data_IF_821980358845
#
_entry.id   IF_821980358845
#
_cell.length_a   1.000
_cell.length_b   1.000
_cell.length_c   1.000
_cell.angle_alpha   90.00
_cell.angle_beta   90.00
_cell.angle_gamma   90.00
#
_symmetry.space_group_name_H-M   'P 1'
#
loop_
_entity.id
_entity.type
_entity.pdbx_description
1 polymer ?
#
# COMPACT_ATOMS: atom_id res chain seq x y z
N UNK A 1 1.82 33.26 0.26
CA UNK A 1 2.63 31.76 0.59
C UNK A 1 1.76 31.59 1.43
N UNK A 2 1.74 29.62 1.29
CA UNK A 2 0.91 28.90 3.03
C UNK A 2 1.45 29.49 4.03
N UNK A 3 0.56 28.84 4.86
CA UNK A 3 0.73 29.45 6.03
C UNK A 3 1.75 27.82 6.68
N UNK A 4 2.64 29.07 7.60
CA UNK A 4 3.63 27.98 8.08
C UNK A 4 3.30 27.14 8.94
N UNK A 5 3.26 25.92 9.20
CA UNK A 5 3.30 24.73 9.52
C UNK A 5 4.35 24.53 10.51
N UNK A 6 4.10 23.45 11.60
CA UNK A 6 5.11 22.78 12.28
C UNK A 6 4.63 21.32 12.14
N UNK A 7 5.89 21.00 11.31
CA UNK A 7 5.48 19.09 10.95
C UNK A 7 6.55 18.41 11.27
N UNK A 8 6.09 17.06 11.23
CA UNK A 8 6.97 15.95 11.56
C UNK A 8 7.09 15.21 10.34
N UNK A 9 8.10 15.48 10.26
CA UNK A 9 8.89 14.73 8.36
C UNK A 9 9.12 12.84 9.07
N UNK A 10 8.86 12.33 8.53
CA UNK A 10 8.62 10.79 8.42
C UNK A 10 10.41 10.80 7.60
N UNK A 11 11.54 10.21 8.03
CA UNK A 11 12.51 10.02 7.22
C UNK A 11 12.65 8.74 7.47
N UNK A 12 13.15 8.04 6.89
CA UNK A 12 13.49 6.84 6.28
C UNK A 12 14.86 6.66 6.20
N UNK A 13 16.32 7.34 5.99
CA UNK A 13 17.20 7.19 5.53
C UNK A 13 17.39 7.22 4.34
N UNK A 14 15.73 6.97 3.31
CA UNK A 14 16.11 7.30 1.82
C UNK A 14 16.11 8.51 0.84
N UNK A 15 16.43 8.65 -0.02
CA UNK A 15 16.57 10.04 -0.78
C UNK A 15 15.09 10.64 -1.12
N UNK A 16 13.83 10.23 -1.20
CA UNK A 16 12.37 10.49 -1.05
C UNK A 16 12.18 11.21 0.30
N UNK A 17 12.56 10.32 1.19
CA UNK A 17 12.04 11.26 2.72
C UNK A 17 12.63 12.37 2.68
N UNK A 18 14.42 12.59 2.43
CA UNK A 18 15.20 13.51 2.03
C UNK A 18 15.03 14.66 1.16
N UNK A 19 14.25 14.33 0.46
CA UNK A 19 13.94 15.82 -0.82
C UNK A 19 13.06 16.16 0.26
N UNK A 20 11.71 15.11 0.50
CA UNK A 20 10.81 15.64 1.34
C UNK A 20 10.92 16.55 2.29
N UNK A 21 12.05 16.71 3.19
CA UNK A 21 12.59 16.89 4.41
C UNK A 21 12.72 18.59 3.86
N UNK A 22 13.80 18.32 2.57
CA UNK A 22 14.54 19.74 1.96
C UNK A 22 13.22 20.61 1.11
N UNK A 23 12.25 20.11 0.79
CA UNK A 23 11.22 20.60 0.01
C UNK A 23 10.83 21.44 0.91
N UNK A 24 9.89 21.37 2.14
CA UNK A 24 9.32 21.68 3.30
C UNK A 24 9.69 22.67 4.11
N UNK A 25 11.04 22.71 4.35
CA UNK A 25 12.15 23.51 4.62
C UNK A 25 12.29 24.44 3.47
N UNK A 26 12.77 24.69 2.49
CA UNK A 26 12.32 25.68 1.69
C UNK A 26 11.10 26.14 1.45
N UNK A 27 9.69 25.74 1.75
CA UNK A 27 8.58 26.38 1.62
C UNK A 27 8.51 27.03 2.79
N UNK A 28 9.64 27.28 3.68
CA UNK A 28 9.23 28.19 5.50
C UNK A 28 8.70 27.37 6.43
N UNK A 29 8.41 25.57 6.24
CA UNK A 29 8.02 25.27 7.53
C UNK A 29 8.75 25.15 8.61
N UNK A 30 8.35 25.09 9.63
CA UNK A 30 9.25 24.42 10.77
C UNK A 30 8.56 22.95 10.92
N UNK A 31 10.15 22.56 10.66
CA UNK A 31 10.12 21.15 10.68
C UNK A 31 11.07 20.40 11.48
N UNK A 32 10.88 19.47 11.61
CA UNK A 32 11.52 18.05 12.48
C UNK A 32 11.58 16.40 11.78
N UNK A 33 12.84 16.17 11.92
CA UNK A 33 13.00 15.13 10.85
C UNK A 33 12.70 14.15 12.18
N UNK A 34 11.95 12.96 11.85
CA UNK A 34 12.07 11.95 13.08
C UNK A 34 12.15 10.37 12.01
N UNK A 35 12.49 9.46 12.51
CA UNK A 35 12.96 7.79 12.29
C UNK A 35 11.82 6.76 13.40
N UNK A 36 11.09 6.05 12.37
CA UNK A 36 10.32 5.56 13.44
C UNK A 36 10.82 4.41 13.30
N UNK A 37 11.36 3.97 14.23
CA UNK A 37 11.75 2.42 14.95
C UNK A 37 10.93 1.46 15.21
N UNK A 38 10.76 0.75 14.31
CA UNK A 38 9.57 -0.07 13.90
C UNK A 38 9.75 -1.65 14.89
N UNK A 39 11.00 -2.04 14.29
CA UNK A 39 11.64 -3.34 14.23
C UNK A 39 13.12 -3.18 14.21
N UNK A 40 12.98 -4.25 15.68
CA UNK A 40 14.58 -4.84 15.96
C UNK A 40 14.65 -5.71 15.49
N UNK A 41 15.77 -6.67 14.64
CA UNK A 41 15.82 -8.53 14.53
C UNK A 41 16.62 -8.97 15.82
N UNK A 42 15.71 -8.80 16.91
CA UNK A 42 15.75 -9.55 18.11
C UNK A 42 16.03 -10.95 18.13
N UNK A 43 15.15 -11.87 17.10
CA UNK A 43 14.73 -12.93 16.97
C UNK A 43 16.29 -14.00 15.79
N UNK A 44 17.07 -12.68 15.74
CA UNK A 44 17.95 -13.22 14.52
C UNK A 44 17.20 -13.95 13.22
N UNK A 45 15.85 -13.35 12.65
CA UNK A 45 14.74 -13.92 11.75
C UNK A 45 15.86 -13.13 10.26
N UNK A 46 16.46 -11.94 10.35
CA UNK A 46 17.15 -11.24 9.68
C UNK A 46 18.42 -11.50 9.39
N UNK A 47 18.85 -11.90 8.57
CA UNK A 47 20.60 -11.52 8.21
C UNK A 47 21.83 -10.32 8.72
N UNK A 48 21.25 -9.49 8.37
CA UNK A 48 21.21 -7.92 8.52
C UNK A 48 20.09 -6.94 8.46
N UNK A 49 20.29 -6.08 9.56
CA UNK A 49 18.65 -5.37 9.55
C UNK A 49 19.74 -3.65 9.50
N UNK A 50 18.94 -3.44 8.15
CA UNK A 50 19.70 -2.14 8.24
C UNK A 50 19.35 -0.97 8.83
N UNK A 51 18.82 -1.07 10.02
CA UNK A 51 18.28 -0.04 10.71
C UNK A 51 18.76 1.54 11.44
N UNK A 52 20.00 0.52 11.31
CA UNK A 52 21.19 1.78 12.09
C UNK A 52 21.78 2.40 10.97
N UNK A 53 22.14 1.74 9.80
CA UNK A 53 22.45 2.71 8.89
C UNK A 53 20.96 3.43 8.15
N UNK A 54 19.98 3.07 8.10
CA UNK A 54 19.21 3.98 7.99
C UNK A 54 19.05 5.29 9.05
N UNK A 55 19.23 4.91 10.32
CA UNK A 55 19.19 6.30 11.10
C UNK A 55 20.42 6.70 11.26
N UNK A 56 21.59 6.74 10.58
CA UNK A 56 22.71 7.57 10.68
C UNK A 56 22.19 8.08 9.18
N UNK A 57 21.76 7.84 8.36
CA UNK A 57 21.47 8.11 6.59
C UNK A 57 20.54 9.60 7.25
N UNK A 58 19.44 9.33 7.73
CA UNK A 58 18.20 9.87 8.25
C UNK A 58 18.87 11.40 9.16
N UNK A 59 20.17 11.02 10.09
CA UNK A 59 20.35 11.89 10.92
C UNK A 59 21.44 13.03 10.20
N UNK A 60 22.48 12.22 9.15
CA UNK A 60 23.09 12.89 8.13
C UNK A 60 22.35 14.48 7.50
N UNK A 61 21.35 13.48 6.94
CA UNK A 61 20.51 14.87 6.28
C UNK A 61 20.06 15.45 7.09
N UNK A 62 19.26 15.42 8.34
CA UNK A 62 18.54 16.20 9.17
C UNK A 62 19.79 17.23 9.59
N UNK A 63 21.17 17.09 9.71
CA UNK A 63 22.32 17.45 10.13
C UNK A 63 22.62 18.71 9.03
N UNK A 64 22.69 17.84 7.94
CA UNK A 64 23.08 18.92 6.72
C UNK A 64 21.91 20.02 6.03
N UNK A 65 20.36 19.76 6.71
CA UNK A 65 19.29 20.82 6.34
C UNK A 65 19.46 21.33 7.54
N UNK A 66 20.40 21.45 8.87
CA UNK A 66 20.07 21.84 10.16
C UNK A 66 18.81 21.88 10.82
N UNK A 67 18.20 20.95 11.06
CA UNK A 67 16.98 20.30 11.26
C UNK A 67 17.06 19.09 12.48
N UNK A 68 16.22 19.44 13.49
CA UNK A 68 16.24 18.95 15.15
C UNK A 68 15.59 17.13 14.28
N UNK A 69 16.25 16.19 14.90
CA UNK A 69 16.27 14.81 14.62
C UNK A 69 15.35 14.29 15.73
N UNK A 70 14.84 13.42 15.53
CA UNK A 70 14.37 12.31 16.63
C UNK A 70 14.41 10.70 16.31
N UNK A 71 14.12 9.72 17.25
CA UNK A 71 14.01 8.82 17.34
C UNK A 71 13.04 8.39 18.41
N UNK A 72 11.96 7.71 16.94
CA UNK A 72 10.14 7.69 17.40
C UNK A 72 10.03 5.95 17.98
N UNK A 73 10.05 5.53 19.56
CA UNK A 73 10.01 4.15 19.27
C UNK A 73 9.06 3.52 19.54
N UNK A 74 8.24 3.17 18.46
CA UNK A 74 7.02 2.40 17.68
C UNK A 74 7.13 1.04 18.01
N UNK A 75 8.10 0.25 18.10
CA UNK A 75 8.26 -1.20 18.22
C UNK A 75 6.84 -1.88 18.35
N UNK A 76 6.54 -1.65 19.50
CA UNK A 76 5.16 -2.56 19.92
C UNK A 76 3.82 -2.50 19.27
N UNK A 77 3.86 -1.36 19.28
CA UNK A 77 2.49 -0.65 18.08
C UNK A 77 2.80 -1.26 16.71
N UNK A 78 3.97 -1.48 16.00
CA UNK A 78 4.13 -1.80 14.83
C UNK A 78 3.85 -3.29 14.80
N UNK A 79 4.62 -4.18 16.13
CA UNK A 79 3.96 -5.65 16.37
C UNK A 79 2.88 -6.04 16.59
N UNK A 80 2.10 -4.85 17.21
CA UNK A 80 0.48 -4.93 17.57
C UNK A 80 -0.82 -4.64 15.95
N UNK A 81 -0.04 -4.09 15.33
CA UNK A 81 -0.91 -3.30 14.50
C UNK A 81 -0.67 -4.06 12.58
N UNK A 82 0.70 -4.40 12.76
CA UNK A 82 1.32 -4.89 11.07
C UNK A 82 1.43 -6.19 11.64
N UNK A 83 2.30 -6.95 12.19
CA UNK A 83 2.79 -8.09 12.20
C UNK A 83 1.96 -8.83 12.69
N UNK A 84 1.17 -8.67 13.70
CA UNK A 84 0.35 -9.74 14.43
C UNK A 84 -1.07 -9.97 13.11
N UNK A 85 -1.29 -8.39 12.84
CA UNK A 85 -1.94 -8.64 11.25
C UNK A 85 -1.72 -9.83 10.06
N UNK A 86 0.08 -9.29 10.04
CA UNK A 86 -0.13 -10.16 8.83
C UNK A 86 0.22 -11.70 9.13
N UNK A 87 0.62 -12.44 10.46
CA UNK A 87 0.85 -13.61 10.82
C UNK A 87 -0.62 -14.32 10.87
N UNK A 88 -1.65 -13.26 11.34
CA UNK A 88 -3.28 -13.70 11.63
C UNK A 88 -4.11 -13.95 9.99
N UNK A 89 -3.23 -13.25 9.33
CA UNK A 89 -4.13 -13.28 7.83
C UNK A 89 -3.10 -14.38 6.96
N UNK A 90 -1.78 -14.94 7.42
CA UNK A 90 -1.50 -16.24 6.99
C UNK A 90 -1.54 -17.21 7.34
N UNK A 91 -2.13 -16.96 8.82
CA UNK A 91 -2.17 -18.65 9.46
C UNK A 91 -4.09 -18.55 9.04
N UNK A 92 -4.54 -17.82 8.47
CA UNK A 92 -5.91 -17.70 8.03
C UNK A 92 -6.15 -18.70 6.40
N UNK A 93 -4.61 -18.36 5.91
CA UNK A 93 -4.60 -18.97 4.33
C UNK A 93 -4.73 -17.55 3.71
N UNK A 94 -5.03 -16.37 4.02
CA UNK A 94 -5.17 -14.94 3.38
C UNK A 94 -4.24 -14.41 2.91
N UNK A 95 -3.57 -13.43 2.21
CA UNK A 95 -2.38 -12.48 1.62
C UNK A 95 -2.84 -11.23 2.12
N UNK A 96 -2.28 -11.01 3.44
CA UNK A 96 -2.56 -9.80 3.75
C UNK A 96 -1.56 -8.63 3.39
N UNK A 97 -1.27 -7.24 3.14
CA UNK A 97 -0.80 -6.23 2.42
C UNK A 97 -0.22 -5.42 3.52
N UNK A 98 0.87 -6.11 4.14
CA UNK A 98 1.33 -4.96 5.44
C UNK A 98 1.81 -3.58 5.14
N UNK A 99 2.16 -3.18 3.72
CA UNK A 99 2.37 -2.39 3.54
C UNK A 99 0.93 -1.11 3.69
N UNK A 100 0.25 -1.15 3.22
CA UNK A 100 -1.11 -0.79 3.25
C UNK A 100 -1.17 -0.50 4.77
N UNK A 101 -1.57 -1.77 5.85
CA UNK A 101 -1.27 -1.49 7.34
C UNK A 101 -0.61 -0.84 7.57
N UNK A 102 0.59 -0.76 7.17
CA UNK A 102 1.57 0.09 7.85
C UNK A 102 1.14 1.58 7.49
N UNK A 103 0.74 2.03 6.32
CA UNK A 103 0.85 3.36 6.07
C UNK A 103 -0.64 4.00 7.15
N UNK A 104 -1.80 3.13 6.81
CA UNK A 104 -3.27 3.47 8.05
C UNK A 104 -3.01 3.40 9.36
N UNK A 105 -1.96 2.49 10.32
CA UNK A 105 -1.78 2.13 11.43
C UNK A 105 -0.91 2.86 12.05
N UNK A 106 0.35 2.72 11.06
CA UNK A 106 1.44 3.22 12.01
C UNK A 106 2.45 4.43 11.61
N UNK A 107 1.82 5.09 9.90
CA UNK A 107 2.36 6.59 9.69
C UNK A 107 1.48 7.43 10.08
N UNK A 108 0.38 7.00 9.64
CA UNK A 108 -1.17 8.34 9.72
C UNK A 108 -2.22 7.76 10.48
N UNK A 109 -1.07 6.51 11.86
CA UNK A 109 -2.14 6.34 12.86
C UNK A 109 -1.26 6.74 14.02
N UNK A 110 -1.01 5.92 14.40
CA UNK A 110 0.35 5.81 15.59
C UNK A 110 1.29 7.32 15.50
N UNK A 111 2.28 7.11 14.34
CA UNK A 111 3.04 8.21 14.34
C UNK A 111 2.67 9.51 14.27
N UNK A 112 1.17 9.95 13.52
CA UNK A 112 0.11 11.25 13.76
C UNK A 112 -0.14 11.67 14.42
N UNK A 113 -0.59 10.63 15.69
CA UNK A 113 -1.00 10.75 16.46
C UNK A 113 -0.23 11.01 18.12
N UNK A 114 1.34 10.56 17.82
CA UNK A 114 2.82 11.58 18.17
C UNK A 114 2.79 12.80 18.42
N UNK A 115 2.77 12.98 16.99
CA UNK A 115 3.54 14.38 16.24
C UNK A 115 2.37 15.31 16.66
N UNK A 116 1.04 14.61 16.46
CA UNK A 116 -0.03 15.91 17.32
C UNK A 116 -0.03 16.05 18.93
N UNK A 117 0.10 15.24 19.54
CA UNK A 117 0.65 15.58 21.36
C UNK A 117 1.87 15.96 21.19
N UNK A 118 2.74 16.25 20.13
CA UNK A 118 4.16 16.74 20.41
C UNK A 118 4.09 18.25 19.89
N UNK A 119 2.29 18.75 19.27
CA UNK A 119 2.33 19.89 18.50
C UNK A 119 2.42 19.99 17.41
N UNK A 120 2.85 18.91 16.57
CA UNK A 120 2.88 19.56 15.05
C UNK A 120 1.59 19.37 14.18
N UNK A 121 1.53 20.18 13.35
CA UNK A 121 -0.20 20.27 12.71
C UNK A 121 -0.35 19.15 11.65
N UNK A 122 0.68 18.48 11.37
CA UNK A 122 1.14 17.62 10.21
C UNK A 122 2.24 16.73 10.19
N UNK A 123 2.14 15.64 9.84
CA UNK A 123 3.26 14.35 9.46
C UNK A 123 3.14 14.53 7.96
N UNK A 124 4.48 14.66 7.26
CA UNK A 124 5.07 14.46 5.94
C UNK A 124 5.84 12.97 5.79
N UNK A 125 5.38 12.33 4.22
CA UNK A 125 6.65 11.44 4.12
C UNK A 125 7.12 11.41 3.06
N UNK A 126 7.79 10.85 2.47
CA UNK A 126 8.32 10.51 0.96
C UNK A 126 7.67 9.65 -0.11
N UNK A 127 6.02 9.71 0.04
CA UNK A 127 5.08 9.29 -0.93
C UNK A 127 5.20 9.71 -2.04
N UNK A 128 5.23 9.50 -3.46
CA UNK A 128 4.28 9.65 -4.96
C UNK A 128 3.09 9.80 -4.99
N UNK A 129 2.66 10.44 -3.62
CA UNK A 129 1.01 10.71 -3.61
C UNK A 129 0.87 12.30 -3.73
N UNK A 130 -0.29 12.57 -4.68
CA UNK A 130 -0.44 14.41 -4.26
C UNK A 130 -1.94 14.74 -3.44
N UNK A 131 -1.82 15.17 -2.62
CA UNK A 131 -2.78 15.69 -1.67
C UNK A 131 -3.50 17.11 -2.00
N UNK A 132 -4.74 17.55 -2.63
CA UNK A 132 -5.26 18.54 -3.24
C UNK A 132 -6.25 19.10 -2.21
N UNK A 133 -5.92 20.25 -1.64
CA UNK A 133 -7.06 20.57 -0.74
C UNK A 133 -8.15 21.39 -2.13
N UNK A 134 -9.44 20.80 -1.30
CA UNK A 134 -10.77 21.63 -2.18
C UNK A 134 -11.36 22.37 -1.29
N UNK A 135 -10.80 23.70 -1.87
CA UNK A 135 -11.36 25.00 -1.60
C UNK A 135 -13.18 24.93 -1.69
N UNK A 136 -13.86 25.15 -0.76
CA UNK A 136 -15.25 24.95 -1.11
C UNK A 136 -15.56 26.22 -1.58
N UNK A 137 -16.07 26.55 -2.68
CA UNK A 137 -17.55 27.24 -2.95
C UNK A 137 -18.56 26.09 -2.97
N UNK A 138 -19.03 26.76 -1.91
CA UNK A 138 -20.76 26.02 -1.66
C UNK A 138 -21.35 26.62 -3.18
N UNK A 139 -21.48 25.29 -4.05
CA UNK A 139 -22.24 25.32 -5.69
C UNK A 139 -23.34 26.15 -5.26
N UNK A 140 -23.74 27.10 -6.32
CA UNK A 140 -24.71 27.53 -6.90
C UNK A 140 -25.76 26.46 -7.15
N UNK A 141 -27.15 26.27 -6.81
CA UNK A 141 -27.30 25.11 -7.64
C UNK A 141 -27.69 25.41 -9.00
N UNK A 142 -27.29 24.39 -9.93
CA UNK A 142 -27.41 24.60 -11.44
C UNK A 142 -26.17 25.14 -12.41
N UNK A 143 -25.36 25.28 -11.96
CA UNK A 143 -24.08 25.78 -12.25
C UNK A 143 -23.32 24.54 -12.72
N UNK A 144 -22.42 24.45 -14.31
CA UNK A 144 -21.70 23.18 -14.81
C UNK A 144 -20.36 23.59 -14.09
N UNK A 145 -19.78 22.36 -13.92
CA UNK A 145 -18.44 22.32 -13.53
C UNK A 145 -16.99 22.67 -14.45
N UNK A 146 -16.68 23.76 -13.99
CA UNK A 146 -15.63 24.45 -15.59
C UNK A 146 -14.41 23.92 -15.16
N UNK A 147 -13.75 23.72 -14.05
CA UNK A 147 -12.50 23.60 -13.71
C UNK A 147 -11.87 22.41 -13.29
N UNK A 148 -12.52 21.32 -13.41
CA UNK A 148 -11.84 20.01 -12.61
C UNK A 148 -11.67 19.19 -13.95
N UNK A 149 -10.48 18.43 -14.17
CA UNK A 149 -10.03 17.17 -15.06
C UNK A 149 -11.15 16.25 -15.24
N UNK A 150 -12.30 16.10 -15.96
CA UNK A 150 -13.48 15.49 -15.51
C UNK A 150 -12.73 13.89 -16.27
N UNK A 151 -12.55 12.81 -14.89
CA UNK A 151 -12.79 11.78 -15.33
C UNK A 151 -13.46 10.57 -16.61
N UNK A 152 -13.00 9.89 -17.08
CA UNK A 152 -13.08 8.95 -17.74
C UNK A 152 -14.64 8.79 -18.01
N UNK A 153 -15.27 8.63 -17.12
CA UNK A 153 -16.37 8.40 -17.14
C UNK A 153 -17.97 8.96 -16.75
N UNK A 154 -17.69 10.28 -17.10
CA UNK A 154 -18.90 11.15 -17.74
C UNK A 154 -19.44 12.03 -16.22
N UNK A 155 -20.20 13.04 -16.81
CA UNK A 155 -21.15 13.46 -15.63
C UNK A 155 -21.70 12.67 -14.37
N UNK A 156 -21.32 12.46 -13.97
CA UNK A 156 -21.63 11.22 -12.55
C UNK A 156 -21.49 11.96 -11.39
N UNK A 157 -22.81 11.51 -10.46
CA UNK A 157 -22.95 12.73 -9.10
C UNK A 157 -21.67 11.75 -7.80
N UNK A 158 -20.49 12.93 -8.07
CA UNK A 158 -19.23 12.24 -7.01
C UNK A 158 -20.10 12.16 -5.41
N UNK A 159 -19.52 12.01 -4.44
CA UNK A 159 -20.20 12.07 -3.10
C UNK A 159 -19.55 13.31 -2.79
N UNK A 160 -20.20 14.47 -2.19
CA UNK A 160 -20.24 15.74 -1.53
C UNK A 160 -19.02 15.89 -1.29
N UNK A 161 -18.10 16.99 -1.31
CA UNK A 161 -16.94 16.78 -1.37
C UNK A 161 -15.75 17.15 -0.13
N UNK A 162 -15.41 16.05 -0.17
CA UNK A 162 -14.06 16.07 0.34
C UNK A 162 -13.02 17.13 0.83
N UNK A 163 -13.22 17.84 1.67
CA UNK A 163 -12.03 18.61 1.96
C UNK A 163 -10.44 18.86 1.77
N UNK A 164 -10.21 17.40 1.62
CA UNK A 164 -8.85 17.11 0.89
C UNK A 164 -9.24 15.69 -0.06
N UNK A 165 -8.39 15.73 -1.32
CA UNK A 165 -8.26 14.75 -2.29
C UNK A 165 -7.24 14.13 -1.96
N UNK A 166 -6.88 12.58 -2.86
CA UNK A 166 -5.91 11.88 -2.69
C UNK A 166 -5.82 11.60 -4.03
N UNK A 167 -4.46 11.92 -4.83
CA UNK A 167 -4.21 11.66 -6.81
C UNK A 167 -3.05 10.90 -6.23
N UNK A 168 -2.96 10.44 -7.60
CA UNK A 168 -1.84 9.42 -8.16
C UNK A 168 -0.25 10.82 -8.56
N UNK A 169 0.67 10.37 -7.78
CA UNK A 169 1.57 10.92 -8.00
C UNK A 169 2.20 11.15 -9.56
N UNK A 170 2.51 11.95 -9.91
CA UNK A 170 2.99 12.33 -10.80
C UNK A 170 3.63 11.89 -12.28
N UNK A 171 4.71 10.91 -11.47
CA UNK A 171 5.50 10.08 -11.83
C UNK A 171 4.94 8.58 -11.73
N UNK A 172 4.04 8.09 -12.67
CA UNK A 172 3.10 6.95 -12.61
C UNK A 172 4.17 5.74 -12.78
N UNK A 173 5.32 5.74 -12.47
CA UNK A 173 6.10 4.74 -12.22
C UNK A 173 6.73 4.57 -11.10
N UNK A 174 6.06 5.49 -10.08
CA UNK A 174 6.67 5.86 -8.83
C UNK A 174 5.34 5.87 -7.96
N UNK A 175 4.26 6.12 -8.68
CA UNK A 175 3.02 6.40 -7.89
C UNK A 175 2.48 5.14 -6.59
N UNK A 176 2.25 5.83 -5.64
CA UNK A 176 2.24 5.10 -4.14
C UNK A 176 0.93 5.59 -3.45
N UNK A 177 0.31 6.35 -4.51
CA UNK A 177 -1.24 6.03 -4.14
C UNK A 177 -2.24 4.98 -3.52
N UNK A 178 -1.73 3.76 -4.07
CA UNK A 178 -2.31 2.42 -4.08
C UNK A 178 -2.12 1.89 -2.33
N UNK A 179 -0.86 2.14 -1.88
CA UNK A 179 -0.97 2.44 -0.89
C UNK A 179 -1.35 2.88 0.66
N UNK A 180 -2.20 3.97 -0.07
CA UNK A 180 -2.51 4.88 0.97
C UNK A 180 -4.29 4.71 0.48
N UNK A 181 -4.57 3.89 0.20
CA UNK A 181 -6.13 3.61 -0.49
C UNK A 181 -6.98 3.00 0.72
N UNK A 182 -6.39 3.18 2.27
CA UNK A 182 -7.28 2.98 3.56
C UNK A 182 -7.33 3.98 4.22
N UNK A 183 -6.46 4.74 4.06
CA UNK A 183 -6.73 6.36 5.13
C UNK A 183 -7.81 6.78 5.00
N UNK A 184 -8.28 7.34 6.21
CA UNK A 184 -9.77 8.16 6.21
C UNK A 184 -9.21 9.56 6.16
N UNK A 185 -10.38 10.88 5.51
CA UNK A 185 -10.27 12.31 5.41
C UNK A 185 -9.53 12.67 7.06
N UNK A 186 -9.39 12.39 7.38
CA UNK A 186 -8.95 12.87 9.15
C UNK A 186 -7.37 12.48 8.50
N UNK A 187 -6.79 11.50 8.54
CA UNK A 187 -5.57 10.91 8.26
C UNK A 187 -4.96 12.10 7.39
N UNK A 188 -5.91 12.25 6.05
CA UNK A 188 -5.13 12.90 4.92
C UNK A 188 -5.23 14.19 5.16
N UNK A 189 -6.13 15.05 6.37
CA UNK A 189 -6.18 16.24 6.31
C UNK A 189 -5.11 16.31 6.97
N UNK A 190 -3.91 15.64 7.69
CA UNK A 190 -2.87 15.99 8.33
C UNK A 190 -1.63 15.30 7.39
N UNK A 191 -1.69 14.90 6.85
CA UNK A 191 -0.93 14.23 5.62
C UNK A 191 0.10 15.08 4.75
N UNK A 192 1.10 15.14 4.63
CA UNK A 192 1.82 15.47 3.58
C UNK A 192 2.35 15.11 2.76
N UNK A 193 2.55 15.10 1.62
CA UNK A 193 3.10 14.68 0.45
C UNK A 193 4.08 15.26 -0.51
N UNK A 194 5.09 15.75 -0.12
CA UNK A 194 5.75 17.17 -0.91
C UNK A 194 6.44 16.88 -2.05
N UNK A 195 6.99 15.51 -2.32
CA UNK A 195 7.17 15.07 -3.55
C UNK A 195 6.49 14.75 -4.79
N UNK A 196 5.14 14.83 -4.67
CA UNK A 196 3.96 13.62 -4.92
C UNK A 196 3.91 14.22 -6.54
N UNK A 197 4.47 15.95 -7.03
CA UNK A 197 4.42 16.24 -8.29
C UNK A 197 5.76 16.22 -8.88
N UNK A 198 6.96 15.06 -8.44
CA UNK A 198 8.16 15.24 -9.21
C UNK A 198 8.32 14.01 -9.64
N UNK A 199 8.52 13.96 -10.82
CA UNK A 199 9.44 12.85 -11.42
C UNK A 199 10.70 12.21 -10.84
N UNK A 200 10.86 10.90 -10.27
CA UNK A 200 11.84 10.53 -9.63
C UNK A 200 13.69 11.05 -10.19
N UNK A 201 13.83 11.42 -11.24
CA UNK A 201 15.09 11.89 -11.95
C UNK A 201 15.21 13.30 -11.18
N UNK A 202 14.32 13.84 -11.44
CA UNK A 202 14.25 15.75 -10.39
C UNK A 202 14.47 15.55 -9.77
N UNK A 203 14.00 14.40 -8.81
CA UNK A 203 13.99 14.64 -7.11
C UNK A 203 15.47 14.00 -7.30
N UNK A 204 16.18 13.29 -7.32
CA UNK A 204 17.75 13.02 -7.66
C UNK A 204 18.34 13.75 -7.65
N UNK A 205 17.97 14.55 -8.94
CA UNK A 205 19.03 15.98 -9.14
C UNK A 205 18.50 16.89 -7.72
N UNK A 206 17.61 17.29 -7.96
CA UNK A 206 17.41 18.13 -6.32
C UNK A 206 18.40 17.67 -5.00
N UNK A 207 18.28 16.68 -4.96
CA UNK A 207 19.04 15.52 -3.96
C UNK A 207 20.77 16.16 -4.07
N UNK A 208 21.42 15.33 -4.93
CA UNK A 208 22.43 16.10 -5.38
C UNK A 208 22.61 17.47 -5.56
N UNK A 209 21.83 18.30 -6.05
CA UNK A 209 22.28 19.49 -5.91
C UNK A 209 22.41 20.65 -4.30
N UNK A 210 21.31 20.03 -3.68
CA UNK A 210 21.13 20.26 -2.41
C UNK A 210 22.66 19.42 -1.23
N UNK A 211 23.51 18.85 -2.00
CA UNK A 211 24.08 17.99 -1.70
C UNK A 211 23.90 17.17 -0.08
N UNK A 212 22.75 16.23 -0.49
CA UNK A 212 22.32 15.56 0.44
C UNK A 212 23.19 14.16 0.52
N UNK A 213 23.69 13.71 1.41
CA UNK A 213 24.69 12.31 1.62
C UNK A 213 24.19 11.35 0.78
N UNK A 214 22.51 11.31 0.78
CA UNK A 214 21.92 10.05 0.79
C UNK A 214 21.55 10.20 -0.80
N UNK A 215 21.97 11.18 -1.52
CA UNK A 215 21.12 11.24 -2.65
C UNK A 215 21.22 10.14 -4.07
N UNK A 216 22.21 9.38 -3.70
CA UNK A 216 22.72 8.39 -4.80
C UNK A 216 22.54 6.92 -4.18
N UNK A 217 21.61 7.00 -2.95
CA UNK A 217 21.43 5.50 -2.33
C UNK A 217 20.04 5.14 -3.43
N UNK A 218 20.24 3.93 -3.63
CA UNK A 218 19.38 3.44 -4.03
C UNK A 218 18.16 3.20 -3.40
N UNK A 219 17.07 2.84 -4.02
CA UNK A 219 15.75 2.56 -3.27
C UNK A 219 15.35 1.48 -2.33
N UNK A 220 14.97 1.56 -1.51
CA UNK A 220 14.44 0.17 -0.62
C UNK A 220 13.97 -0.43 -1.08
N UNK A 221 14.17 -1.70 -0.88
CA UNK A 221 13.54 -3.29 -1.34
C UNK A 221 12.82 -3.34 -0.40
N UNK A 222 11.26 -4.39 0.08
CA UNK A 222 10.88 -5.28 1.08
C UNK A 222 9.95 -4.81 1.47
N UNK A 223 9.83 -5.55 2.58
CA UNK A 223 8.88 -5.13 3.70
C UNK A 223 8.93 -3.49 4.26
N UNK A 224 7.84 -2.82 4.74
CA UNK A 224 8.20 -1.39 5.15
C UNK A 224 8.88 -1.88 6.53
N UNK A 225 9.80 -1.43 6.64
CA UNK A 225 10.20 -1.50 8.01
C UNK A 225 11.41 -2.62 8.60
N UNK A 226 10.77 -3.43 7.63
CA UNK A 226 11.78 -5.09 8.34
C UNK A 226 12.93 -5.35 7.25
N UNK A 227 12.42 -4.79 6.18
CA UNK A 227 13.65 -5.01 4.91
C UNK A 227 13.96 -6.02 3.83
N UNK A 228 15.25 -6.30 3.81
CA UNK A 228 14.71 -7.21 2.69
C UNK A 228 14.61 -8.42 3.33
N UNK A 229 13.67 -8.97 3.65
CA UNK A 229 13.53 -10.46 4.33
C UNK A 229 12.76 -10.80 2.82
N UNK A 230 13.09 -12.54 2.89
CA UNK A 230 12.28 -13.62 2.18
C UNK A 230 10.92 -13.76 2.99
N UNK A 231 9.39 -13.64 2.49
CA UNK A 231 8.59 -13.24 3.08
C UNK A 231 8.30 -14.97 3.78
N UNK A 232 8.84 -15.90 3.08
CA UNK A 232 9.04 -17.47 3.51
C UNK A 232 9.73 -17.81 4.79
N UNK A 233 10.92 -16.89 5.00
CA UNK A 233 12.17 -17.16 5.87
C UNK A 233 11.38 -16.34 6.91
N UNK A 234 10.66 -15.59 6.77
CA UNK A 234 10.05 -14.70 7.82
C UNK A 234 9.04 -15.65 8.86
N UNK A 235 8.06 -15.95 7.47
CA UNK A 235 7.05 -16.87 8.18
C UNK A 235 7.03 -17.76 8.82
N UNK A 236 8.14 -18.82 8.31
CA UNK A 236 8.72 -19.98 8.97
C UNK A 236 9.03 -19.51 10.35
N UNK A 237 9.58 -18.81 11.09
CA UNK A 237 9.77 -18.19 12.18
C UNK A 237 8.71 -18.66 13.23
N UNK A 238 7.35 -17.58 12.52
CA UNK A 238 6.16 -17.25 13.58
C UNK A 238 5.08 -17.88 13.23
N UNK A 239 5.10 -19.25 12.22
CA UNK A 239 3.86 -20.06 11.67
C UNK A 239 4.43 -21.30 11.16
N UNK A 240 4.03 -21.80 12.07
CA UNK A 240 4.81 -23.66 12.13
C UNK A 240 3.88 -24.22 10.85
N UNK A 241 4.71 -24.74 10.10
CA UNK A 241 4.39 -25.53 8.62
C UNK A 241 3.46 -26.76 9.06
N UNK A 242 2.33 -26.96 8.44
CA UNK A 242 1.18 -27.75 8.09
C UNK A 242 1.28 -28.45 6.82
N UNK A 243 2.03 -29.39 6.32
CA UNK A 243 1.69 -29.97 5.10
C UNK A 243 0.51 -30.76 4.81
N UNK A 244 0.87 -30.52 3.56
CA UNK A 244 -0.96 -30.99 2.46
C UNK A 244 -0.60 -31.60 1.55
N UNK A 245 -1.73 -31.73 0.99
CA UNK A 245 -1.50 -32.76 -0.87
C UNK A 245 -1.59 -31.20 -1.75
N UNK A 246 -0.61 -31.03 -2.54
CA UNK A 246 -0.87 -30.73 -4.00
C UNK A 246 -1.88 -31.15 -5.24
N UNK A 247 -2.65 -30.65 -4.95
CA UNK A 247 -3.89 -31.01 -6.11
C UNK A 247 -4.22 -30.90 -7.57
N UNK A 248 -3.99 -30.86 -8.48
CA UNK A 248 -4.68 -30.50 -9.69
C UNK A 248 -6.04 -30.29 -9.72
N UNK A 249 -6.38 -29.21 -9.67
CA UNK A 249 -8.12 -28.30 -9.78
C UNK A 249 -8.86 -29.24 -10.77
N UNK A 250 -8.27 -29.90 -12.14
CA UNK A 250 -9.15 -29.84 -13.13
C UNK A 250 -9.64 -31.45 -12.98
N UNK A 251 -8.34 -32.40 -12.64
CA UNK A 251 -8.82 -33.73 -12.41
C UNK A 251 -9.08 -34.67 -11.43
N UNK A 252 -8.27 -33.78 -10.06
CA UNK A 252 -8.06 -34.16 -8.82
C UNK A 252 -6.94 -35.36 -8.74
N UNK A 253 -6.14 -35.07 -9.44
CA UNK A 253 -4.75 -35.99 -9.00
C UNK A 253 -3.90 -35.17 -8.11
N UNK A 254 -3.48 -35.95 -7.14
CA UNK A 254 -2.60 -35.37 -6.01
C UNK A 254 -0.98 -35.47 -7.21
N UNK A 255 -0.25 -34.08 -6.89
CA UNK A 255 0.69 -33.99 -7.85
C UNK A 255 2.57 -34.10 -6.92
N UNK A 256 1.65 -34.12 -5.59
CA UNK A 256 3.27 -33.77 -4.70
C UNK A 256 2.19 -33.67 -3.25
N UNK A 257 3.33 -33.21 -2.17
CA UNK A 257 3.03 -32.35 -0.51
C UNK A 257 3.51 -31.04 -0.85
N UNK A 258 3.16 -30.38 -0.51
CA UNK A 258 3.48 -28.60 -0.23
C UNK A 258 3.75 -28.79 1.98
N UNK A 259 4.68 -27.71 2.21
CA UNK A 259 4.79 -27.28 3.64
C UNK A 259 3.98 -26.62 4.96
N UNK A 260 3.31 -25.81 3.59
CA UNK A 260 1.93 -25.16 4.46
C UNK A 260 1.28 -24.38 3.63
N UNK A 261 -0.07 -23.65 3.76
CA UNK A 261 -0.75 -23.05 2.77
C UNK A 261 -0.60 -21.50 2.82
N UNK A 262 0.36 -21.38 3.93
CA UNK A 262 0.47 -19.53 4.09
C UNK A 262 1.65 -19.19 2.88
N UNK A 263 2.48 -20.15 2.99
CA UNK A 263 4.01 -20.30 1.85
C UNK A 263 3.23 -19.46 -0.10
N UNK A 264 2.08 -20.13 -0.05
CA UNK A 264 1.59 -19.92 -0.99
C UNK A 264 0.27 -18.69 -1.64
N UNK A 265 0.57 -17.90 -2.63
CA UNK A 265 -0.20 -17.08 -3.07
C UNK A 265 -0.96 -17.91 -4.30
N UNK A 266 -2.62 -16.82 -4.37
CA UNK A 266 -3.10 -17.48 -5.80
C UNK A 266 -2.37 -16.72 -7.10
N UNK A 267 -2.06 -17.32 -8.19
CA UNK A 267 -1.46 -16.82 -9.45
C UNK A 267 0.30 -16.91 -8.78
N UNK A 268 0.65 -17.90 -7.71
CA UNK A 268 2.14 -17.76 -7.85
C UNK A 268 2.17 -19.12 -8.70
N UNK A 269 3.46 -18.99 -9.67
CA UNK A 269 4.08 -19.77 -10.45
C UNK A 269 5.36 -20.79 -9.78
N UNK A 270 6.11 -20.35 -9.10
CA UNK A 270 7.64 -20.26 -8.56
C UNK A 270 7.18 -20.87 -7.22
N UNK A 271 8.13 -21.83 -6.53
CA UNK A 271 8.06 -22.25 -5.39
C UNK A 271 7.45 -23.55 -5.68
N UNK A 272 6.68 -23.96 -6.17
CA UNK A 272 5.41 -24.88 -5.71
C UNK A 272 6.13 -26.19 -5.89
N UNK A 273 7.31 -26.50 -6.57
CA UNK A 273 8.31 -27.60 -6.93
C UNK A 273 7.33 -28.77 -7.00
N UNK A 274 6.78 -28.81 -8.26
CA UNK A 274 6.13 -29.64 -9.00
C UNK A 274 6.83 -29.49 -10.33
N UNK A 275 7.24 -30.63 -10.99
CA UNK A 275 7.59 -30.81 -12.39
C UNK A 275 6.50 -30.72 -13.15
N UNK A 276 6.36 -29.88 -14.17
CA UNK A 276 5.54 -30.19 -14.77
C UNK A 276 6.06 -31.42 -16.24
N UNK A 277 5.20 -32.31 -16.21
CA UNK A 277 5.38 -33.47 -17.76
C UNK A 277 5.09 -32.70 -19.05
N UNK A 278 4.81 -31.84 -18.73
CA UNK A 278 4.97 -31.00 -20.54
C UNK A 278 6.12 -29.39 -20.64
N UNK A 279 6.54 -30.02 -21.55
CA UNK A 279 7.85 -29.38 -21.93
C UNK A 279 7.58 -27.34 -22.16
N UNK A 280 6.48 -26.97 -21.84
CA UNK A 280 6.23 -25.54 -21.86
C UNK A 280 4.88 -25.43 -21.07
N UNK A 281 4.61 -25.87 -20.27
CA UNK A 281 3.12 -25.56 -18.91
C UNK A 281 3.63 -25.71 -17.68
N UNK A 282 3.54 -24.55 -17.39
CA UNK A 282 3.89 -24.17 -16.28
C UNK A 282 3.09 -24.26 -15.22
N UNK A 283 2.91 -25.22 -13.81
CA UNK A 283 1.66 -25.24 -12.88
C UNK A 283 1.97 -23.39 -12.25
N UNK A 284 0.37 -23.13 -11.73
CA UNK A 284 0.24 -22.11 -11.27
C UNK A 284 -0.99 -22.59 -9.74
N UNK A 285 -0.57 -21.89 -9.01
CA UNK A 285 -1.72 -21.85 -7.88
C UNK A 285 -3.01 -20.95 -8.00
N UNK A 286 -4.04 -21.90 -8.14
CA UNK A 286 -5.24 -21.24 -8.21
C UNK A 286 -6.15 -21.01 -7.12
N UNK A 287 -6.08 -22.04 -5.88
CA UNK A 287 -6.91 -21.95 -4.61
C UNK A 287 -6.31 -22.79 -3.37
N UNK A 288 -6.73 -22.54 -2.25
CA UNK A 288 -6.46 -23.23 -1.35
C UNK A 288 -7.95 -23.73 -0.59
N UNK A 289 -7.62 -25.26 0.25
CA UNK A 289 -8.56 -25.58 0.56
C UNK A 289 -8.47 -26.11 2.43
N UNK A 290 -9.22 -25.02 2.69
CA UNK A 290 -8.71 -25.56 4.28
C UNK A 290 -9.26 -26.87 4.89
N UNK A 291 -10.29 -26.93 4.31
CA UNK A 291 -10.99 -28.72 5.18
C UNK A 291 -9.82 -29.58 5.14
N UNK A 292 -8.85 -29.73 4.03
CA UNK A 292 -8.17 -30.85 3.89
C UNK A 292 -6.63 -30.40 3.86
N UNK A 293 -6.15 -28.89 4.21
CA UNK A 293 -5.26 -28.34 3.65
C UNK A 293 -4.62 -28.15 2.14
N UNK A 294 -5.39 -28.32 1.14
CA UNK A 294 -4.89 -28.87 -0.02
C UNK A 294 -4.84 -27.53 -0.81
N UNK A 295 -3.63 -27.51 -1.56
CA UNK A 295 -3.14 -26.42 -2.42
C UNK A 295 -3.55 -26.92 -4.27
N UNK A 296 -5.02 -26.26 -4.62
CA UNK A 296 -4.75 -26.78 -6.02
C UNK A 296 -4.33 -25.60 -6.40
N UNK A 297 -3.44 -26.58 -7.95
CA UNK A 297 -3.18 -25.95 -8.75
C UNK A 297 -3.56 -25.98 -10.22
N UNK A 298 -3.23 -25.39 -11.73
CA UNK A 298 -3.68 -25.74 -12.34
C UNK A 298 -2.48 -25.60 -13.45
N UNK A 299 -2.20 -25.57 -14.99
CA UNK A 299 -1.59 -25.36 -16.29
C UNK A 299 -1.85 -23.90 -15.97
N UNK A 300 -1.07 -23.08 -16.31
CA UNK A 300 -0.99 -21.37 -16.32
C UNK A 300 -1.93 -21.33 -17.31
N UNK A 301 -2.95 -20.98 -17.67
CA UNK A 301 -3.54 -20.30 -19.01
C UNK A 301 -5.05 -19.38 -18.56
N UNK A 302 -6.05 -19.39 -19.87
CA UNK A 302 -7.04 -18.93 -19.71
C UNK A 302 -8.24 -19.39 -19.44
N UNK A 303 -8.01 -20.74 -19.80
CA UNK A 303 -8.69 -22.14 -18.99
C UNK A 303 -8.45 -22.57 -17.32
N UNK A 304 -7.30 -22.31 -16.87
CA UNK A 304 -7.11 -22.00 -15.50
C UNK A 304 -8.52 -21.74 -14.69
N UNK A 305 -8.82 -23.22 -13.79
CA UNK A 305 -10.27 -23.29 -12.84
C UNK A 305 -9.86 -22.13 -11.54
N UNK A 306 -10.64 -21.16 -11.46
CA UNK A 306 -10.49 -20.14 -10.46
C UNK A 306 -9.36 -19.51 -10.30
N UNK A 307 -8.30 -18.95 -11.87
CA UNK A 307 -7.30 -18.19 -11.60
C UNK A 307 -7.75 -17.13 -12.52
N UNK A 308 -9.34 -17.22 -12.83
CA UNK A 308 -9.55 -15.54 -13.25
C UNK A 308 -11.37 -15.44 -12.98
N UNK A 309 -11.54 -14.43 -12.70
CA UNK A 309 -13.14 -13.89 -12.15
C UNK A 309 -13.47 -12.80 -12.52
N UNK A 310 -14.85 -12.50 -12.66
CA UNK A 310 -15.34 -11.37 -12.75
C UNK A 310 -16.34 -10.84 -12.16
N UNK A 311 -15.98 -11.36 -11.02
CA UNK A 311 -17.04 -11.15 -9.58
C UNK A 311 -16.26 -11.25 -8.64
N UNK A 312 -16.18 -10.30 -7.73
CA UNK A 312 -15.50 -10.69 -6.48
C UNK A 312 -16.37 -9.55 -4.87
N UNK A 313 -16.25 -9.75 -3.45
CA UNK A 313 -16.61 -9.43 -2.82
C UNK A 313 -15.35 -8.56 -2.04
N UNK A 314 -15.61 -7.32 -1.56
CA UNK A 314 -14.79 -6.69 -0.61
C UNK A 314 -15.71 -6.44 0.48
N UNK A 315 -14.71 -5.90 1.93
CA UNK A 315 -14.82 -5.50 3.30
C UNK A 315 -13.69 -4.53 3.60
N UNK A 316 -14.07 -4.43 5.22
CA UNK A 316 -13.18 -3.45 5.45
C UNK A 316 -12.98 -1.97 4.36
N UNK A 317 -14.67 -1.35 4.08
CA UNK A 317 -14.07 -0.31 3.33
C UNK A 317 -13.28 0.92 3.87
N UNK A 318 -13.03 1.29 3.36
CA UNK A 318 -12.23 2.88 4.02
C UNK A 318 -12.38 3.92 2.69
N UNK A 319 -13.03 5.01 3.23
CA UNK A 319 -13.23 6.00 2.21
C UNK A 319 -12.68 7.05 2.70
N UNK A 320 -11.66 8.06 1.68
CA UNK A 320 -10.94 9.37 1.45
C UNK A 320 -11.97 10.74 2.07
N UNK A 321 -13.20 10.47 1.21
CA UNK A 321 -14.20 11.30 0.99
C UNK A 321 -15.68 10.75 1.59
N UNK A 322 -17.45 11.39 1.86
CA UNK A 322 -18.08 10.60 1.59
C UNK A 322 -18.08 9.19 1.38
N UNK A 323 -18.38 8.08 1.84
CA UNK A 323 -18.86 6.62 1.36
C UNK A 323 -19.65 6.68 0.07
N UNK A 324 -19.39 5.41 -0.79
CA UNK A 324 -19.94 5.36 -1.92
C UNK A 324 -21.63 4.76 -1.93
N UNK A 325 -22.37 5.44 -1.79
CA UNK A 325 -23.83 4.84 -0.88
C UNK A 325 -24.49 4.20 -1.68
N UNK A 326 -24.21 4.52 -3.36
CA UNK A 326 -25.21 3.94 -4.14
C UNK A 326 -24.34 2.55 -5.17
N UNK A 327 -25.14 1.88 -5.80
CA UNK A 327 -24.27 1.30 -7.14
C UNK A 327 -23.73 2.47 -8.32
N UNK A 328 -22.62 2.37 -8.59
CA UNK A 328 -21.61 3.15 -9.74
C UNK A 328 -20.46 2.45 -10.17
N UNK A 329 -20.44 2.66 -11.65
CA UNK A 329 -18.98 2.58 -12.17
C UNK A 329 -17.86 3.79 -11.90
N UNK A 330 -17.18 2.94 -11.36
CA UNK A 330 -15.83 3.34 -11.08
C UNK A 330 -14.68 2.40 -11.59
N UNK A 331 -13.67 2.94 -11.16
CA UNK A 331 -12.15 2.52 -11.53
C UNK A 331 -11.72 1.76 -10.02
N UNK A 332 -10.49 0.41 -10.61
CA UNK A 332 -10.12 -0.54 -9.44
C UNK A 332 -8.78 -0.34 -9.65
N UNK A 333 -7.86 -0.84 -8.97
CA UNK A 333 -6.18 -1.48 -8.91
C UNK A 333 -6.53 -2.84 -8.08
N UNK A 334 -6.49 -3.79 -8.61
CA UNK A 334 -6.03 -4.88 -7.72
C UNK A 334 -5.01 -5.27 -7.12
N UNK A 335 -3.93 -4.45 -7.71
CA UNK A 335 -2.31 -5.08 -7.32
C UNK A 335 -1.96 -3.29 -7.37
N UNK A 336 -0.64 -3.30 -6.95
CA UNK A 336 0.41 -1.90 -6.74
C UNK A 336 0.63 -2.08 -8.61
N UNK A 337 1.37 -1.15 -9.36
CA UNK A 337 1.15 -1.25 -10.53
C UNK A 337 0.50 -1.82 -11.61
N UNK A 338 -0.74 -2.97 -11.17
CA UNK A 338 -1.32 -3.07 -12.26
C UNK A 338 -1.75 -1.59 -12.69
N UNK A 339 -2.54 -1.92 -14.13
CA UNK A 339 -3.55 -1.14 -14.34
C UNK A 339 -4.66 -0.74 -13.91
N UNK A 340 -5.33 0.35 -13.97
CA UNK A 340 -7.04 0.65 -13.51
C UNK A 340 -8.10 -0.03 -14.30
N UNK A 341 -8.96 -0.85 -13.68
CA UNK A 341 -9.99 -1.84 -14.41
C UNK A 341 -11.02 -0.85 -14.07
N UNK A 342 -11.93 -0.59 -14.86
CA UNK A 342 -13.37 -0.25 -14.98
C UNK A 342 -14.11 -1.47 -14.05
N UNK A 343 -15.05 -1.10 -12.81
CA UNK A 343 -15.94 -1.80 -11.88
C UNK A 343 -17.37 -1.16 -12.28
N UNK A 344 -17.94 -2.56 -11.66
CA UNK A 344 -19.57 -2.17 -11.24
C UNK A 344 -19.05 -2.21 -9.73
N UNK A 345 -19.25 -0.97 -8.92
CA UNK A 345 -19.51 -1.37 -7.20
C UNK A 345 -20.58 -0.97 -7.00
N UNK A 346 -21.31 -1.81 -6.37
CA UNK A 346 -22.27 -2.08 -5.35
C UNK A 346 -22.38 -2.10 -3.78
N UNK A 347 -22.65 -1.20 -3.07
CA UNK A 347 -22.41 -1.42 -2.34
C UNK A 347 -23.46 -2.08 -0.75
N UNK A 348 -22.71 -2.75 0.12
CA UNK A 348 -23.69 -3.33 0.84
C UNK A 348 -24.01 -2.91 2.34
N UNK A 349 -25.51 -2.73 2.62
CA UNK A 349 -25.60 -1.88 4.39
C UNK A 349 -24.33 -2.63 5.11
N UNK A 350 -23.88 -4.17 5.42
CA UNK A 350 -23.37 -4.64 5.98
C UNK A 350 -22.09 -4.13 6.19
N UNK A 351 -21.64 -3.37 5.13
CA UNK A 351 -20.33 -2.68 5.11
C UNK A 351 -19.38 -3.03 4.20
N UNK A 352 -19.82 -4.24 3.20
CA UNK A 352 -19.52 -4.79 1.99
C UNK A 352 -19.74 -4.21 0.93
N UNK A 353 -18.81 -4.68 0.24
CA UNK A 353 -19.11 -4.21 -1.70
C UNK A 353 -19.22 -5.41 -2.39
N UNK A 354 -19.93 -5.80 -3.46
CA UNK A 354 -19.91 -6.59 -4.44
C UNK A 354 -19.33 -5.68 -5.33
N UNK A 355 -18.54 -6.22 -6.43
CA UNK A 355 -18.08 -5.92 -7.62
C UNK A 355 -17.81 -6.88 -8.90
N UNK A 356 -18.33 -6.15 -9.94
CA UNK A 356 -18.29 -6.90 -10.79
C UNK A 356 -17.31 -6.54 -12.04
N UNK A 357 -16.04 -6.72 -12.74
CA UNK A 357 -15.36 -6.28 -13.53
C UNK A 357 -15.91 -6.70 -14.80
N UNK A 358 -15.50 -5.44 -15.78
CA UNK A 358 -15.42 -5.42 -16.94
C UNK A 358 -14.99 -6.41 -17.97
N UNK A 359 -13.51 -6.86 -17.33
CA UNK A 359 -12.89 -8.13 -17.87
C UNK A 359 -12.80 -8.87 -16.53
N UNK A 360 -12.61 -10.10 -16.98
CA UNK A 360 -12.09 -10.71 -15.96
C UNK A 360 -10.69 -10.53 -15.33
N UNK A 361 -10.57 -10.61 -14.17
CA UNK A 361 -9.14 -10.62 -13.41
C UNK A 361 -8.43 -11.57 -12.87
N UNK A 362 -7.30 -11.97 -13.34
CA UNK A 362 -6.50 -12.55 -12.42
C UNK A 362 -6.27 -12.68 -11.22
N UNK A 363 -6.49 -14.30 -10.87
CA UNK A 363 -5.62 -14.14 -9.26
C UNK A 363 -5.55 -12.78 -8.52
N UNK A 364 -7.15 -12.38 -7.80
CA UNK A 364 -7.50 -11.85 -6.87
C UNK A 364 -7.48 -13.14 -5.23
N UNK A 365 -6.36 -12.21 -4.79
CA UNK A 365 -5.94 -13.01 -3.61
C UNK A 365 -6.60 -12.58 -2.46
N UNK A 366 -7.62 -13.35 -1.89
CA UNK A 366 -7.74 -12.85 -0.22
C UNK A 366 -7.27 -12.32 0.86
N UNK A 367 -7.51 -11.37 0.86
CA UNK A 367 -6.61 -10.15 2.09
C UNK A 367 -5.88 -9.67 1.22
N UNK A 368 -5.62 -9.07 -0.19
CA UNK A 368 -5.42 -8.38 -0.77
C UNK A 368 -6.16 -7.15 -0.40
N UNK A 369 -5.70 -5.80 -1.26
CA UNK A 369 -5.97 -4.41 -1.27
C UNK A 369 -6.59 -4.49 -2.53
N UNK A 370 -7.84 -3.93 -2.78
CA UNK A 370 -8.63 -3.23 -3.84
C UNK A 370 -8.21 -2.14 -3.49
N UNK A 371 -7.71 -0.88 -4.38
CA UNK A 371 -7.46 0.27 -4.68
C UNK A 371 -9.22 1.37 -5.78
N UNK A 372 -9.73 1.81 -5.07
CA UNK A 372 -10.81 2.46 -5.76
C UNK A 372 -10.33 3.99 -6.35
N UNK A 373 -10.78 4.07 -7.70
CA UNK A 373 -10.57 5.46 -8.21
C UNK A 373 -11.50 5.91 -9.29
N UNK A 374 -11.38 7.35 -9.19
CA UNK A 374 -12.20 7.78 -10.68
C UNK A 374 -11.28 8.71 -10.82
N UNK A 375 -10.44 8.43 -12.19
CA UNK A 375 -9.26 8.80 -12.81
C UNK A 375 -7.94 8.66 -11.94
N UNK A 376 -7.32 9.55 -12.03
CA UNK A 376 -6.25 9.60 -11.36
C UNK A 376 -6.28 9.72 -10.20
N UNK A 377 -8.14 10.07 -9.35
CA UNK A 377 -7.90 10.76 -7.66
C UNK A 377 -8.57 8.78 -7.15
N UNK A 378 -7.51 8.50 -6.35
CA UNK A 378 -8.35 8.02 -4.94
C UNK A 378 -9.06 8.43 -4.39
N UNK A 379 -10.49 7.43 -4.31
CA UNK A 379 -11.46 7.38 -3.58
C UNK A 379 -11.78 6.68 -2.13
N UNK A 380 -10.79 5.69 -1.93
CA UNK A 380 -10.29 4.57 -1.25
C UNK A 380 -9.97 3.28 -1.83
N UNK A 381 -10.10 2.24 -0.78
CA UNK A 381 -10.25 1.17 -0.91
C UNK A 381 -10.59 0.36 -0.11
N UNK A 382 -10.26 -1.59 0.13
CA UNK A 382 -11.15 -2.42 0.88
C UNK A 382 -10.42 -3.58 0.60
N UNK A 383 -10.58 -4.77 1.35
CA UNK A 383 -9.49 -5.49 1.37
C UNK A 383 -10.77 -7.17 0.63
N UNK A 384 -10.13 -7.52 -0.23
CA UNK A 384 -10.82 -8.87 -1.00
C UNK A 384 -11.04 -9.63 0.49
N UNK A 385 -12.55 -10.36 0.08
CA UNK A 385 -12.64 -11.43 0.60
C UNK A 385 -12.44 -12.79 0.09
#
# INVERSE_FOLDING_TARGET
>A
MPARERILVAMSGGVDSSVAALLLKQQGHDIVGAYMKNWINEDNVIGHCPWMQDIEDARAVADRLGIEFRIVNLMQDYRRLVVDYLLDGYRRGLTPNPDVMCNREMKFGVFLRYAQAEGFAAVATGHYARRLEIKGRARPPGGPSSDLPKGPLGDRPLPPEAEFQLWEGADKNKDQSYFLALLSQAQLRAARFPIGDLPKPDLRRLAREAGLPNADKKDSQGICFIGEVKMADFLKTYVPEHPGPIIRATDGRVLGEHRGLHYYTIGQRKGIRIPSNTDHEAYVVVGKRAADHALLVAFDGPAAPGLWTSECRVHGLSFIGEPIAKKCRIECRVRYRDPRVAIEFNPSADGTAAITFDQPQRALAPGQIMALYDGERLLGGGVFA
#
